data_IF_008304395935
#
_entry.id   IF_008304395935
#
_cell.length_a   1.000
_cell.length_b   1.000
_cell.length_c   1.000
_cell.angle_alpha   90.00
_cell.angle_beta   90.00
_cell.angle_gamma   90.00
#
_symmetry.space_group_name_H-M   'P 1'
#
loop_
_entity.id
_entity.type
_entity.pdbx_description
1 polymer ?
#
# COMPACT_ATOMS: atom_id res chain seq x y z
N UNK A 1 -40.55 -25.91 -35.29
CA UNK A 1 -39.94 -25.29 -36.82
C UNK A 1 -38.75 -24.96 -36.74
N UNK A 2 -37.90 -25.60 -37.69
CA UNK A 2 -36.44 -25.24 -37.94
C UNK A 2 -36.88 -24.40 -39.14
N UNK A 3 -36.61 -23.05 -38.57
CA UNK A 3 -36.31 -22.25 -39.76
C UNK A 3 -34.99 -21.91 -40.17
N UNK A 4 -35.06 -22.65 -41.83
CA UNK A 4 -33.40 -23.21 -42.79
C UNK A 4 -32.85 -21.61 -43.51
N UNK A 5 -31.80 -21.13 -42.36
CA UNK A 5 -31.28 -20.15 -43.80
C UNK A 5 -30.69 -20.48 -44.65
N UNK A 6 -30.83 -20.37 -45.62
CA UNK A 6 -29.82 -20.73 -47.09
C UNK A 6 -29.52 -19.30 -47.51
N UNK A 7 -28.06 -19.34 -47.35
CA UNK A 7 -27.32 -18.44 -47.73
C UNK A 7 -26.96 -18.57 -49.37
N UNK A 8 -26.93 -17.43 -50.20
CA UNK A 8 -26.32 -17.54 -51.60
C UNK A 8 -24.66 -18.14 -51.32
N UNK A 9 -23.96 -18.73 -52.54
CA UNK A 9 -22.47 -18.36 -52.50
C UNK A 9 -21.62 -17.19 -52.52
N UNK A 10 -22.60 -15.97 -52.80
CA UNK A 10 -22.07 -14.69 -52.88
C UNK A 10 -22.31 -14.34 -51.44
N UNK A 11 -23.15 -14.46 -50.55
CA UNK A 11 -23.67 -14.32 -49.65
C UNK A 11 -22.69 -14.74 -48.45
N UNK A 12 -22.76 -15.69 -48.76
CA UNK A 12 -21.74 -16.90 -48.08
C UNK A 12 -20.43 -16.14 -47.81
N UNK A 13 -19.77 -15.94 -49.04
CA UNK A 13 -18.34 -15.36 -49.46
C UNK A 13 -18.36 -14.17 -48.61
N UNK A 14 -19.40 -13.14 -48.73
CA UNK A 14 -19.54 -11.87 -48.32
C UNK A 14 -19.68 -12.11 -46.58
N UNK A 15 -19.97 -12.89 -46.17
CA UNK A 15 -20.12 -12.94 -44.77
C UNK A 15 -19.13 -13.41 -43.76
N UNK A 16 -18.00 -14.42 -44.71
CA UNK A 16 -16.93 -14.77 -44.69
C UNK A 16 -15.67 -14.09 -44.83
N UNK A 17 -16.21 -13.09 -45.37
CA UNK A 17 -15.43 -11.79 -45.37
C UNK A 17 -15.00 -10.91 -44.66
N UNK A 18 -16.55 -10.23 -44.47
CA UNK A 18 -16.80 -9.81 -43.03
C UNK A 18 -16.22 -10.42 -41.37
N UNK A 19 -15.95 -11.96 -41.60
CA UNK A 19 -16.05 -11.59 -40.38
C UNK A 19 -13.97 -12.35 -40.35
N UNK A 20 -13.64 -12.31 -41.41
CA UNK A 20 -11.73 -12.54 -41.76
C UNK A 20 -11.44 -13.87 -41.70
N UNK A 21 -12.43 -14.67 -42.43
CA UNK A 21 -12.03 -15.97 -43.19
C UNK A 21 -12.05 -16.07 -43.90
N UNK A 22 -11.30 -17.07 -44.65
CA UNK A 22 -11.35 -17.63 -45.71
C UNK A 22 -12.50 -18.06 -46.59
N UNK A 23 -12.99 -17.20 -48.12
CA UNK A 23 -14.00 -17.33 -48.55
C UNK A 23 -14.60 -18.99 -49.23
N UNK A 24 -13.67 -20.12 -48.66
CA UNK A 24 -13.58 -21.52 -48.30
C UNK A 24 -14.02 -21.98 -47.52
N UNK A 25 -14.16 -21.27 -46.75
CA UNK A 25 -14.17 -22.16 -45.04
C UNK A 25 -15.72 -22.13 -44.80
N UNK A 26 -15.71 -24.06 -45.05
CA UNK A 26 -16.69 -24.92 -45.06
C UNK A 26 -17.18 -25.35 -43.66
N UNK A 27 -16.23 -24.81 -42.69
CA UNK A 27 -16.60 -25.36 -41.07
C UNK A 27 -17.38 -24.18 -40.28
N UNK A 28 -19.08 -24.67 -40.53
CA UNK A 28 -20.22 -23.88 -39.58
C UNK A 28 -19.96 -23.96 -38.28
N UNK A 29 -19.12 -24.55 -37.12
CA UNK A 29 -18.58 -24.39 -36.13
C UNK A 29 -17.90 -23.49 -35.94
N UNK A 30 -16.46 -23.08 -36.61
CA UNK A 30 -15.60 -21.91 -36.74
C UNK A 30 -16.25 -20.77 -37.16
N UNK A 31 -17.15 -21.06 -38.05
CA UNK A 31 -17.73 -19.42 -38.41
C UNK A 31 -18.64 -19.23 -37.57
N UNK A 32 -19.53 -20.15 -36.50
CA UNK A 32 -20.34 -19.64 -35.73
C UNK A 32 -19.26 -19.26 -34.48
N UNK A 33 -18.31 -19.65 -34.05
CA UNK A 33 -17.02 -19.62 -33.13
C UNK A 33 -16.86 -17.87 -32.99
N UNK A 34 -16.39 -17.97 -34.18
CA UNK A 34 -15.89 -16.52 -34.71
C UNK A 34 -16.34 -15.29 -34.79
N UNK A 35 -18.15 -15.97 -35.16
CA UNK A 35 -19.35 -14.42 -34.73
C UNK A 35 -19.71 -14.34 -33.13
N UNK A 36 -19.17 -15.33 -32.48
CA UNK A 36 -19.55 -15.53 -31.04
C UNK A 36 -18.18 -14.60 -30.77
N UNK A 37 -17.09 -14.57 -30.85
CA UNK A 37 -15.75 -13.64 -30.22
C UNK A 37 -16.26 -12.90 -30.99
N UNK A 38 -16.43 -12.32 -32.22
CA UNK A 38 -16.29 -11.00 -32.89
C UNK A 38 -17.98 -10.00 -31.82
N UNK A 39 -19.03 -10.75 -31.66
CA UNK A 39 -19.67 -10.27 -30.79
C UNK A 39 -20.11 -10.16 -29.36
N UNK A 40 -18.66 -10.77 -28.71
CA UNK A 40 -17.57 -10.81 -27.38
C UNK A 40 -17.20 -9.45 -27.72
N UNK A 41 -16.27 -9.28 -28.60
CA UNK A 41 -15.46 -7.99 -28.61
C UNK A 41 -16.00 -6.66 -29.24
N UNK A 42 -17.27 -6.55 -29.54
CA UNK A 42 -17.56 -5.58 -30.21
C UNK A 42 -17.89 -4.71 -29.33
N UNK A 43 -17.26 -3.42 -29.13
CA UNK A 43 -17.49 -1.86 -28.44
C UNK A 43 -18.33 -1.74 -28.25
N UNK A 44 -19.04 -1.77 -27.10
CA UNK A 44 -20.49 -1.07 -26.81
C UNK A 44 -20.17 0.28 -27.49
N UNK A 45 -21.37 0.22 -29.00
CA UNK A 45 -21.14 1.05 -29.63
C UNK A 45 -21.65 2.49 -28.56
N UNK A 46 -21.25 3.57 -29.48
CA UNK A 46 -21.15 4.51 -28.76
C UNK A 46 -22.71 5.39 -28.46
N UNK A 47 -23.51 4.56 -29.03
CA UNK A 47 -25.62 5.06 -28.79
C UNK A 47 -25.72 3.87 -27.65
N UNK A 48 -24.99 2.98 -26.92
CA UNK A 48 -25.66 1.99 -25.77
C UNK A 48 -25.22 2.63 -24.75
N UNK A 49 -26.91 2.03 -24.59
CA UNK A 49 -27.59 3.05 -23.22
C UNK A 49 -26.75 2.58 -22.15
N UNK A 50 -26.37 3.74 -20.95
CA UNK A 50 -25.69 3.63 -19.61
C UNK A 50 -25.96 2.98 -19.16
N UNK A 51 -27.17 1.82 -19.30
CA UNK A 51 -27.36 0.45 -18.27
C UNK A 51 -26.74 -0.46 -18.94
N UNK A 52 -26.60 -0.85 -19.80
CA UNK A 52 -25.99 -1.57 -20.39
C UNK A 52 -24.50 -1.52 -20.30
N UNK A 53 -23.92 -0.47 -20.12
CA UNK A 53 -22.45 -0.49 -19.79
C UNK A 53 -22.38 -1.03 -18.37
N UNK A 54 -23.06 -0.20 -17.71
CA UNK A 54 -23.14 -0.76 -16.48
C UNK A 54 -23.23 -2.31 -16.13
N UNK A 55 -24.18 -3.26 -16.68
CA UNK A 55 -24.39 -4.15 -17.03
C UNK A 55 -23.33 -5.12 -16.83
N UNK A 56 -22.70 -4.50 -18.19
CA UNK A 56 -21.72 -5.61 -18.72
C UNK A 56 -20.23 -5.63 -17.67
N UNK A 57 -20.12 -3.74 -17.59
CA UNK A 57 -19.35 -3.78 -15.98
C UNK A 57 -18.97 -5.05 -14.83
N UNK A 58 -20.47 -4.49 -14.30
CA UNK A 58 -20.64 -5.42 -13.49
C UNK A 58 -20.44 -7.24 -13.54
N UNK A 59 -20.85 -7.35 -14.43
CA UNK A 59 -20.12 -9.14 -14.82
C UNK A 59 -18.58 -8.92 -14.91
N UNK A 60 -17.53 -8.29 -14.80
CA UNK A 60 -16.51 -8.37 -14.95
C UNK A 60 -15.79 -7.67 -13.25
N UNK A 61 -16.77 -7.94 -12.22
CA UNK A 61 -16.65 -7.00 -11.38
C UNK A 61 -15.96 -5.72 -11.02
N UNK A 62 -16.41 -4.47 -12.00
CA UNK A 62 -16.32 -3.15 -12.52
C UNK A 62 -17.37 -2.76 -12.03
N UNK A 63 -16.94 -1.23 -11.61
CA UNK A 63 -17.63 -0.21 -11.00
C UNK A 63 -17.75 1.01 -12.02
N UNK A 64 -18.70 1.52 -12.66
CA UNK A 64 -19.09 2.75 -13.03
C UNK A 64 -19.04 3.28 -12.49
N UNK A 65 -18.10 4.54 -12.14
CA UNK A 65 -18.06 5.62 -11.91
C UNK A 65 -18.40 7.11 -12.14
N UNK A 66 -18.46 8.10 -12.26
CA UNK A 66 -18.37 9.56 -12.99
C UNK A 66 -16.44 9.38 -12.55
N UNK A 67 -16.44 10.17 -13.17
CA UNK A 67 -14.68 11.29 -13.43
C UNK A 67 -14.47 12.14 -12.66
N UNK A 68 -15.43 12.76 -12.13
CA UNK A 68 -15.09 13.37 -10.72
C UNK A 68 -15.45 12.86 -9.56
N UNK A 69 -15.91 11.97 -9.17
CA UNK A 69 -15.94 11.40 -8.14
C UNK A 69 -14.62 10.20 -7.98
N UNK A 70 -14.70 10.01 -9.54
CA UNK A 70 -12.62 9.08 -9.37
C UNK A 70 -11.77 10.25 -8.85
N UNK A 71 -11.58 11.18 -10.08
CA UNK A 71 -10.75 12.42 -9.53
C UNK A 71 -10.58 12.65 -8.19
N UNK A 72 -11.89 13.18 -7.46
CA UNK A 72 -11.89 13.19 -5.75
C UNK A 72 -11.29 11.92 -5.01
N UNK A 73 -11.65 10.76 -5.18
CA UNK A 73 -11.05 9.67 -4.64
C UNK A 73 -9.29 9.51 -4.88
N UNK A 74 -9.19 9.57 -5.97
CA UNK A 74 -7.97 9.83 -6.29
C UNK A 74 -6.48 10.87 -5.55
N UNK A 75 -7.80 11.84 -5.87
CA UNK A 75 -6.92 12.97 -4.94
C UNK A 75 -6.86 12.85 -3.59
N UNK A 76 -7.87 12.28 -2.31
CA UNK A 76 -7.81 12.01 -1.44
C UNK A 76 -7.17 10.98 -1.14
N UNK A 77 -6.98 10.23 -1.54
CA UNK A 77 -6.12 8.52 -1.47
C UNK A 77 -4.97 9.01 -1.32
N UNK A 78 -4.48 10.32 -2.12
CA UNK A 78 -2.98 10.88 -2.31
C UNK A 78 -2.72 11.82 -1.58
N UNK A 79 -3.57 12.47 -0.58
CA UNK A 79 -3.52 13.09 0.47
C UNK A 79 -3.69 12.12 1.40
N UNK A 80 -4.49 11.55 2.00
CA UNK A 80 -4.17 10.39 2.51
C UNK A 80 -3.03 9.55 3.02
N UNK A 81 -2.22 9.39 1.94
CA UNK A 81 -0.97 9.16 2.04
C UNK A 81 -0.04 10.09 2.50
N UNK A 82 -0.01 10.94 2.47
CA UNK A 82 0.80 12.25 2.52
C UNK A 82 0.33 12.36 4.61
N UNK A 83 -0.81 12.09 4.30
CA UNK A 83 -0.79 12.46 6.35
C UNK A 83 -0.58 11.03 7.26
N UNK A 84 -0.58 10.04 6.53
CA UNK A 84 -0.77 8.57 7.12
C UNK A 84 0.91 8.94 6.71
N UNK A 85 1.85 9.06 6.25
CA UNK A 85 3.46 9.12 6.06
C UNK A 85 3.99 10.39 7.34
N UNK A 86 3.24 11.41 7.06
CA UNK A 86 3.86 12.84 8.50
C UNK A 86 3.35 11.93 9.90
N UNK A 87 1.69 11.28 10.10
CA UNK A 87 1.61 11.06 11.06
C UNK A 87 2.42 9.77 11.86
N UNK A 88 3.05 8.74 10.63
CA UNK A 88 4.40 8.06 11.34
C UNK A 88 5.49 8.91 11.34
N UNK A 89 5.99 9.64 11.58
CA UNK A 89 7.20 10.20 10.98
C UNK A 89 7.09 11.23 12.38
N UNK A 90 5.46 11.68 12.41
CA UNK A 90 5.58 12.48 14.29
C UNK A 90 5.40 11.34 15.07
N UNK A 91 5.00 10.42 14.90
CA UNK A 91 4.89 9.17 15.92
C UNK A 91 6.14 8.78 16.60
N UNK A 92 7.51 8.58 15.58
CA UNK A 92 8.73 8.06 15.75
C UNK A 92 9.31 9.44 16.58
N UNK A 93 9.18 10.57 15.66
CA UNK A 93 9.84 11.75 17.15
C UNK A 93 9.27 12.00 18.64
N UNK A 94 8.20 11.56 18.55
CA UNK A 94 7.64 11.87 19.77
C UNK A 94 7.95 11.09 20.77
N UNK A 95 8.58 9.34 19.82
CA UNK A 95 8.60 8.74 20.68
C UNK A 95 10.15 9.00 21.12
N UNK A 96 10.98 9.30 20.01
CA UNK A 96 12.37 9.11 20.26
C UNK A 96 12.28 10.27 21.33
N UNK A 97 11.82 11.55 21.37
CA UNK A 97 11.70 12.70 22.30
C UNK A 97 11.47 12.21 23.95
N UNK A 98 10.35 11.45 24.13
CA UNK A 98 10.10 10.77 25.23
C UNK A 98 11.56 10.12 25.94
N UNK A 99 11.96 9.39 24.79
CA UNK A 99 13.17 8.47 25.18
C UNK A 99 14.11 9.68 25.56
N UNK A 100 14.57 10.49 25.20
CA UNK A 100 15.48 11.27 25.67
C UNK A 100 15.04 12.06 26.94
N UNK A 101 14.13 12.61 27.03
CA UNK A 101 13.46 13.29 27.96
C UNK A 101 13.69 11.81 29.69
N UNK A 102 13.34 10.97 29.09
CA UNK A 102 13.30 9.78 30.36
C UNK A 102 15.14 9.04 30.21
N UNK A 103 15.76 9.65 29.87
CA UNK A 103 17.08 9.69 30.01
C UNK A 103 17.71 7.77 29.38
N UNK A 104 16.66 7.14 28.51
CA UNK A 104 16.70 6.40 28.36
C UNK A 104 17.70 6.13 26.50
N UNK A 105 17.90 7.42 26.51
CA UNK A 105 18.95 7.87 25.30
C UNK A 105 19.30 9.26 25.67
N UNK A 106 20.73 9.35 25.10
CA UNK A 106 21.27 10.48 25.13
C UNK A 106 20.95 11.44 23.61
N UNK A 107 20.32 12.60 23.92
CA UNK A 107 20.19 13.25 23.40
C UNK A 107 21.09 13.41 21.48
N UNK A 108 22.41 13.07 21.94
CA UNK A 108 23.73 13.29 20.94
C UNK A 108 23.05 12.27 19.78
N UNK A 109 22.33 11.10 20.15
CA UNK A 109 21.87 10.24 19.53
C UNK A 109 20.27 9.87 18.96
N UNK A 110 19.60 11.35 19.24
CA UNK A 110 18.32 11.54 19.00
C UNK A 110 18.22 10.95 17.05
N UNK A 111 18.68 11.97 16.49
CA UNK A 111 18.46 11.63 15.13
C UNK A 111 18.70 10.14 14.38
N UNK A 112 19.95 9.80 15.08
CA UNK A 112 20.00 8.19 14.92
C UNK A 112 19.49 7.11 14.85
N UNK A 113 18.32 7.07 16.37
CA UNK A 113 17.60 6.51 16.65
C UNK A 113 16.03 7.23 15.43
N UNK A 114 16.33 8.20 15.22
CA UNK A 114 14.90 8.76 14.13
C UNK A 114 15.26 7.98 12.66
N UNK A 115 16.17 7.72 12.48
CA UNK A 115 17.17 7.63 11.12
C UNK A 115 16.57 5.43 11.17
N UNK A 116 16.95 5.37 12.27
CA UNK A 116 16.76 3.96 12.32
C UNK A 116 15.18 3.41 12.47
N UNK A 117 14.27 4.43 13.57
CA UNK A 117 12.76 3.96 13.74
C UNK A 117 11.75 4.38 12.48
N UNK A 118 12.84 4.90 11.43
CA UNK A 118 12.34 5.48 9.93
C UNK A 118 12.38 3.87 9.01
N UNK A 119 13.48 3.52 9.23
CA UNK A 119 13.60 2.55 8.39
C UNK A 119 13.11 0.71 9.29
N UNK A 120 12.91 0.67 10.46
CA UNK A 120 12.39 -0.42 10.89
C UNK A 120 11.36 0.02 12.29
N UNK A 121 10.05 -0.34 11.96
CA UNK A 121 9.44 0.37 13.12
C UNK A 121 9.54 -0.79 14.42
N UNK A 122 10.02 -2.11 14.45
CA UNK A 122 10.10 -2.80 15.31
C UNK A 122 10.94 -1.90 16.28
N UNK A 123 12.02 -1.58 16.09
CA UNK A 123 12.94 -0.37 17.01
C UNK A 123 12.82 0.59 17.87
N UNK A 124 10.85 0.84 17.57
CA UNK A 124 9.94 1.67 18.48
C UNK A 124 9.79 0.83 19.79
N UNK A 125 9.89 -0.90 18.94
CA UNK A 125 9.69 -1.37 20.55
C UNK A 125 10.52 -1.75 21.25
N UNK A 126 11.68 -1.78 20.78
CA UNK A 126 13.12 -1.95 20.97
C UNK A 126 13.44 -0.56 22.18
N UNK A 127 13.29 0.43 22.10
CA UNK A 127 13.34 2.07 22.29
C UNK A 127 12.49 1.87 23.61
N UNK A 128 11.09 1.54 23.36
CA UNK A 128 10.27 1.17 24.61
C UNK A 128 10.60 0.39 26.00
N UNK A 129 11.40 -1.03 25.42
CA UNK A 129 11.44 -1.73 26.41
C UNK A 129 13.02 -1.32 27.12
N UNK A 130 13.41 -0.63 26.33
CA UNK A 130 14.69 0.51 27.65
C UNK A 130 14.51 1.00 28.82
N UNK A 131 15.03 0.39 30.24
CA UNK A 131 14.57 1.03 31.31
C UNK A 131 15.09 2.53 31.00
N UNK A 132 14.20 3.50 31.82
CA UNK A 132 14.69 4.45 32.14
C UNK A 132 15.61 5.24 32.65
N UNK A 133 16.33 6.21 32.39
CA UNK A 133 17.42 6.65 32.74
C UNK A 133 18.67 6.05 32.72
N UNK A 134 18.75 5.01 32.29
CA UNK A 134 19.69 3.63 30.94
C UNK A 134 21.03 4.31 30.54
N UNK A 135 21.05 5.33 30.09
CA UNK A 135 22.28 5.91 29.06
C UNK A 135 22.34 7.74 30.10
N UNK A 136 21.37 8.35 30.36
CA UNK A 136 21.76 9.40 31.16
C UNK A 136 20.63 9.42 32.47
N UNK A 137 21.56 9.11 34.09
CA UNK A 137 20.89 9.30 35.16
C UNK A 137 20.09 10.56 35.23
N UNK A 138 18.81 10.80 35.82
CA UNK A 138 18.30 11.86 35.48
C UNK A 138 17.56 12.16 37.28
N UNK A 139 17.34 10.81 37.94
CA UNK A 139 16.98 11.29 39.48
C UNK A 139 18.79 10.62 40.14
N UNK A 140 19.08 11.74 40.91
CA UNK A 140 19.96 11.33 41.94
C UNK A 140 19.95 10.15 42.76
N UNK A 141 20.87 9.09 42.43
CA UNK A 141 21.21 8.23 43.09
C UNK A 141 22.25 8.54 44.24
N UNK A 142 21.59 8.91 45.36
CA UNK A 142 22.46 9.71 46.18
C UNK A 142 23.96 9.26 46.63
N UNK A 143 24.64 10.24 46.58
CA UNK A 143 26.15 10.52 46.57
C UNK A 143 26.63 10.05 48.22
N UNK A 144 26.49 9.22 48.70
CA UNK A 144 26.67 8.61 50.04
C UNK A 144 28.19 8.71 50.81
N UNK A 145 27.69 9.82 51.25
CA UNK A 145 28.73 10.43 52.26
C UNK A 145 28.89 9.44 53.40
N UNK A 146 29.50 8.41 53.29
CA UNK A 146 29.80 7.40 54.27
C UNK A 146 30.86 8.71 55.38
N UNK A 147 30.41 8.82 56.65
CA UNK A 147 31.56 9.29 57.30
C UNK A 147 32.36 8.72 57.74
N UNK A 148 33.40 9.34 57.03
CA UNK A 148 34.84 8.72 57.25
C UNK A 148 35.17 8.14 58.86
N UNK A 149 34.96 6.80 59.08
CA UNK A 149 35.34 6.44 60.47
C UNK A 149 36.70 7.31 60.99
N UNK A 150 36.69 8.11 61.52
CA UNK A 150 37.65 8.18 62.04
C UNK A 150 38.72 7.89 62.74
N UNK A 151 38.63 6.43 62.77
CA UNK A 151 39.29 5.39 63.15
C UNK A 151 40.34 3.86 62.32
N UNK A 152 40.34 4.58 61.31
CA UNK A 152 40.62 3.57 60.02
C UNK A 152 42.05 4.35 60.05
N UNK A 153 42.70 3.44 60.41
CA UNK A 153 44.34 3.14 60.77
C UNK A 153 44.87 3.64 59.82
N UNK A 154 45.78 5.09 59.49
CA UNK A 154 46.92 5.59 58.41
C UNK A 154 47.44 4.51 57.99
N UNK A 155 47.25 4.83 56.33
CA UNK A 155 47.40 3.70 55.73
C UNK A 155 48.97 3.92 55.42
N UNK A 156 49.46 2.97 55.66
CA UNK A 156 51.77 2.70 55.78
C UNK A 156 52.61 3.44 54.19
N UNK A 157 51.51 4.18 53.76
CA UNK A 157 52.18 4.74 52.12
C UNK A 157 52.92 5.84 51.74
N UNK A 158 52.57 6.94 53.22
CA UNK A 158 53.16 8.10 52.87
C UNK A 158 54.34 7.85 54.10
N UNK A 159 55.83 7.04 53.39
CA UNK A 159 56.98 8.07 53.98
C UNK A 159 57.60 8.76 52.95
#
# INVERSE_FOLDING_TARGET
MALTLEFDDAEAAVLLDRLGLPEDTTDTELVLDTLKDALRGAPLMADTPPSQIAAAAKKHDLEVMDTQTLAALRHDAAEGRKIAAAAKAQKIEAAVDEAVSTGKITAARKQHWVTLCTHDEKMLEVLASVPNETAVPINELGHSIDPADDRADKPAWFY
#
